data_IF_082732175041
#
_entry.id   IF_082732175041
#
_cell.length_a   1.000
_cell.length_b   1.000
_cell.length_c   1.000
_cell.angle_alpha   90.00
_cell.angle_beta   90.00
_cell.angle_gamma   90.00
#
_symmetry.space_group_name_H-M   'P 1'
#
loop_
_entity.id
_entity.type
_entity.pdbx_description
1 polymer ?
#
# COMPACT_ATOMS: atom_id res chain seq x y z
N UNK A 1 5.42 -13.44 3.12
CA UNK A 1 6.61 -13.47 2.69
C UNK A 1 7.60 -12.14 2.50
N UNK A 2 8.99 -12.65 2.71
CA UNK A 2 9.72 -11.90 3.36
C UNK A 2 9.86 -10.78 2.13
N UNK A 3 10.25 -9.30 2.97
CA UNK A 3 10.29 -8.38 2.17
C UNK A 3 12.08 -8.52 1.36
N UNK A 4 11.99 -8.18 0.04
CA UNK A 4 13.24 -8.27 -0.98
C UNK A 4 13.55 -6.68 -1.60
N UNK A 5 14.74 -6.48 -1.63
CA UNK A 5 15.32 -5.52 -2.49
C UNK A 5 15.38 -5.63 -3.78
N UNK A 6 13.98 -5.80 -4.79
CA UNK A 6 14.11 -5.57 -6.05
C UNK A 6 13.11 -4.30 -6.87
N UNK A 7 13.66 -4.12 -8.02
CA UNK A 7 13.30 -3.31 -9.11
C UNK A 7 11.39 -3.64 -8.99
N UNK A 8 10.80 -2.21 -8.64
CA UNK A 8 9.64 -2.25 -9.09
C UNK A 8 8.44 -2.76 -7.79
N UNK A 9 9.19 -2.75 -6.42
CA UNK A 9 9.13 -3.00 -5.30
C UNK A 9 9.18 -1.22 -4.36
N UNK A 10 8.66 -1.35 -3.17
CA UNK A 10 8.55 0.07 -2.61
C UNK A 10 8.85 -0.15 -1.11
N UNK A 11 9.31 0.85 -0.24
CA UNK A 11 9.03 0.99 1.04
C UNK A 11 8.93 2.23 1.80
N UNK A 12 7.62 2.48 2.28
CA UNK A 12 7.54 3.36 3.16
C UNK A 12 7.89 3.35 4.30
N UNK A 13 8.64 4.91 4.86
CA UNK A 13 9.04 4.66 6.04
C UNK A 13 8.43 6.08 6.46
N UNK A 14 7.98 5.75 8.01
CA UNK A 14 7.82 7.29 9.05
C UNK A 14 9.11 7.22 9.86
N UNK A 15 9.31 8.26 10.26
CA UNK A 15 10.48 9.20 10.91
C UNK A 15 11.82 7.92 10.77
N UNK A 16 11.95 7.68 9.35
CA UNK A 16 13.33 6.73 9.24
C UNK A 16 13.16 5.12 9.11
N UNK A 17 12.06 4.71 9.80
CA UNK A 17 11.72 3.52 10.39
C UNK A 17 11.34 3.02 9.08
N UNK A 18 10.92 1.59 8.56
CA UNK A 18 10.35 0.76 7.72
C UNK A 18 9.18 0.78 8.36
N UNK A 19 8.16 0.93 7.61
CA UNK A 19 6.27 0.69 8.05
C UNK A 19 5.84 -0.25 6.86
N UNK A 20 5.88 -0.44 5.93
CA UNK A 20 5.15 -1.04 4.87
C UNK A 20 5.50 -1.01 3.30
N UNK A 21 5.94 -2.40 2.86
CA UNK A 21 6.73 -3.08 1.84
C UNK A 21 5.04 -3.47 0.62
N UNK A 22 5.66 -2.41 -0.33
CA UNK A 22 4.98 -2.83 -1.70
C UNK A 22 5.50 -3.39 -2.19
N UNK A 23 5.08 -4.67 -2.86
CA UNK A 23 5.55 -5.89 -3.59
C UNK A 23 5.86 -5.54 -4.36
N UNK A 24 6.72 -6.18 -5.56
CA UNK A 24 6.93 -5.79 -6.83
C UNK A 24 5.60 -5.81 -7.47
N UNK A 25 5.20 -5.09 -8.85
CA UNK A 25 4.06 -4.87 -8.95
C UNK A 25 3.04 -4.21 -8.70
N UNK A 26 3.12 -3.58 -7.44
CA UNK A 26 1.97 -2.70 -6.49
C UNK A 26 0.85 -3.53 -6.54
N UNK A 27 0.76 -4.64 -6.27
CA UNK A 27 -0.25 -5.85 -5.79
C UNK A 27 -0.28 -6.37 -4.41
N UNK A 28 0.55 -6.31 -4.05
CA UNK A 28 0.89 -6.63 -2.13
C UNK A 28 1.30 -5.68 -1.48
N UNK A 29 0.72 -5.13 -0.55
CA UNK A 29 1.04 -4.48 0.48
C UNK A 29 1.26 -5.36 1.78
N UNK A 30 2.45 -5.21 2.56
CA UNK A 30 3.12 -6.24 3.42
C UNK A 30 3.40 -4.83 5.07
N UNK A 31 2.68 -5.05 5.72
CA UNK A 31 2.92 -4.59 6.99
C UNK A 31 4.51 -4.78 7.57
N UNK A 32 5.29 -3.98 8.00
CA UNK A 32 6.35 -3.98 8.79
C UNK A 32 6.42 -4.23 10.77
N UNK A 33 5.43 -3.32 10.66
CA UNK A 33 5.54 -2.99 12.11
C UNK A 33 4.41 -3.87 12.91
N UNK A 34 4.12 -3.75 13.83
CA UNK A 34 3.00 -4.14 14.48
C UNK A 34 1.30 -3.59 14.55
N UNK A 35 0.49 -4.31 14.91
CA UNK A 35 -0.82 -3.70 14.53
C UNK A 35 -0.99 -2.91 15.39
N UNK A 36 -0.58 -2.82 16.73
CA UNK A 36 -1.37 -1.75 17.70
C UNK A 36 -0.89 -0.28 17.65
N UNK A 37 -0.01 0.14 16.51
CA UNK A 37 0.22 1.22 16.33
C UNK A 37 -0.44 2.10 15.08
N UNK A 38 -0.72 2.93 15.24
CA UNK A 38 -1.70 4.27 14.35
C UNK A 38 -0.92 4.68 13.12
N UNK A 39 0.15 3.36 12.83
CA UNK A 39 1.10 3.62 11.41
C UNK A 39 0.34 3.52 9.81
N UNK A 40 -0.96 2.91 10.02
CA UNK A 40 -1.41 2.84 8.36
C UNK A 40 -1.57 3.75 7.89
N UNK A 41 -2.60 4.36 8.22
CA UNK A 41 -3.34 5.49 7.44
C UNK A 41 -2.33 6.41 7.19
N UNK A 42 -1.06 7.22 7.81
CA UNK A 42 -0.09 7.70 7.56
C UNK A 42 0.73 7.29 6.57
N UNK A 43 0.94 5.52 6.47
CA UNK A 43 1.49 4.96 5.27
C UNK A 43 0.80 5.22 3.93
N UNK A 44 -0.30 4.60 4.27
CA UNK A 44 -1.29 4.99 2.95
C UNK A 44 -1.40 5.97 2.43
N UNK A 45 -1.32 7.01 3.05
CA UNK A 45 -1.72 8.85 2.07
C UNK A 45 -0.17 8.55 1.77
N UNK A 46 0.76 8.59 2.17
CA UNK A 46 2.14 8.94 1.81
C UNK A 46 2.63 7.69 0.43
N UNK A 47 1.90 6.56 0.65
CA UNK A 47 2.07 5.98 -1.01
C UNK A 47 0.86 6.51 -2.18
N UNK A 48 -0.16 7.33 -1.57
CA UNK A 48 -1.13 7.59 -2.40
C UNK A 48 -0.49 8.71 -2.90
N UNK A 49 0.30 9.66 -2.22
CA UNK A 49 1.08 10.81 -2.62
C UNK A 49 2.25 10.57 -3.38
N UNK A 50 2.57 9.57 -3.39
CA UNK A 50 4.16 8.99 -4.21
C UNK A 50 3.22 8.63 -5.64
N UNK A 51 2.24 8.33 -5.55
CA UNK A 51 1.15 7.79 -7.29
C UNK A 51 1.00 8.92 -7.54
N UNK A 52 0.05 10.22 -6.92
CA UNK A 52 -0.15 11.31 -7.17
C UNK A 52 1.15 11.97 -8.31
N UNK A 53 2.26 12.21 -7.34
CA UNK A 53 3.39 12.62 -7.91
C UNK A 53 3.55 12.15 -8.94
N UNK A 54 3.32 11.03 -9.37
CA UNK A 54 4.20 10.42 -10.23
C UNK A 54 5.74 9.66 -10.25
N UNK A 55 6.08 9.90 -9.01
CA UNK A 55 7.02 8.66 -8.06
C UNK A 55 7.12 6.92 -8.68
N UNK A 56 5.39 6.99 -8.15
CA UNK A 56 4.73 5.31 -8.57
C UNK A 56 3.98 5.77 -9.39
N UNK A 57 4.37 4.98 -10.61
CA UNK A 57 3.44 5.25 -11.70
C UNK A 57 2.04 4.82 -11.48
N UNK A 58 1.38 3.62 -10.74
CA UNK A 58 0.48 2.90 -10.86
C UNK A 58 0.25 2.26 -9.70
N UNK A 59 -0.59 1.86 -9.22
CA UNK A 59 -1.00 0.54 -7.86
C UNK A 59 -2.39 -0.30 -8.64
N UNK A 60 -2.15 -1.00 -7.92
CA UNK A 60 -2.79 -2.15 -8.44
C UNK A 60 -3.58 -3.03 -7.30
N UNK A 61 -3.68 -2.53 -5.88
CA UNK A 61 -3.48 -3.30 -4.80
C UNK A 61 -4.62 -4.63 -4.64
N UNK A 62 -4.22 -5.71 -4.31
CA UNK A 62 -4.72 -6.69 -4.19
C UNK A 62 -5.15 -7.08 -2.94
N UNK A 63 -3.71 -7.34 -2.55
CA UNK A 63 -4.11 -7.93 -1.02
C UNK A 63 -3.05 -6.81 0.36
N UNK A 64 -3.06 -7.05 1.27
CA UNK A 64 -2.54 -6.87 2.77
C UNK A 64 -2.52 -7.60 3.70
N UNK A 65 -0.68 -7.95 4.11
CA UNK A 65 -0.53 -9.18 4.59
C UNK A 65 -0.91 -10.80 3.76
N UNK A 66 -1.25 -10.54 2.75
CA UNK A 66 -2.02 -11.62 2.28
C UNK A 66 -3.24 -12.42 2.14
N UNK A 67 -3.97 -10.82 2.54
CA UNK A 67 -5.34 -11.47 2.70
C UNK A 67 -6.00 -10.38 1.78
N UNK A 68 -6.96 -10.75 1.05
CA UNK A 68 -7.54 -9.88 -0.11
C UNK A 68 -8.08 -8.28 0.88
N UNK A 69 -7.56 -7.25 -0.21
CA UNK A 69 -8.22 -5.96 0.54
C UNK A 69 -9.82 -5.19 0.13
N UNK A 70 -10.83 -6.03 -1.09
CA UNK A 70 -11.85 -6.03 -1.38
C UNK A 70 -12.76 -6.16 0.40
N UNK A 71 -13.61 -5.45 0.89
CA UNK A 71 -14.57 -5.95 1.71
C UNK A 71 -13.62 -5.74 3.14
N UNK A 72 -12.40 -5.36 2.97
CA UNK A 72 -11.85 -5.19 4.11
C UNK A 72 -11.43 -3.64 4.92
N UNK A 73 -10.83 -3.67 5.95
CA UNK A 73 -10.97 -2.24 6.87
C UNK A 73 -9.87 -1.46 5.94
N UNK A 74 -8.70 -2.25 6.05
CA UNK A 74 -7.38 -1.30 4.75
C UNK A 74 -8.25 -1.16 3.25
N UNK A 75 -9.10 -1.65 2.84
CA UNK A 75 -10.09 -1.70 1.48
C UNK A 75 -10.44 -0.60 1.66
N UNK A 76 -11.52 -0.32 3.15
CA UNK A 76 -12.06 1.21 3.11
C UNK A 76 -11.06 2.32 3.14
N UNK A 77 -9.91 1.93 4.35
CA UNK A 77 -9.01 3.29 4.03
C UNK A 77 -8.23 3.43 2.70
N UNK A 78 -8.69 2.93 1.97
CA UNK A 78 -7.55 2.71 0.74
C UNK A 78 -8.63 3.60 0.12
N UNK A 79 -9.98 3.43 -0.18
CA UNK A 79 -10.90 3.70 -1.01
C UNK A 79 -10.63 5.35 -0.44
N UNK A 80 -11.26 5.92 1.24
CA UNK A 80 -10.98 7.04 1.35
C UNK A 80 -9.47 8.00 1.03
N UNK A 81 -8.63 7.22 0.47
CA UNK A 81 -7.30 7.99 0.05
C UNK A 81 -7.71 8.03 -1.49
N UNK A 82 -8.94 7.52 -2.17
CA UNK A 82 -9.01 7.78 -3.64
C UNK A 82 -8.39 6.90 -4.46
N UNK A 83 -8.51 5.63 -3.86
CA UNK A 83 -8.23 4.09 -4.51
C UNK A 83 -9.78 3.92 -5.17
N UNK A 84 -9.64 3.62 -6.45
CA UNK A 84 -10.92 3.18 -6.67
C UNK A 84 -11.50 1.46 -6.96
N UNK A 85 -12.48 1.13 -6.47
CA UNK A 85 -12.95 -0.13 -6.32
C UNK A 85 -12.96 -0.80 -8.00
N UNK A 86 -12.13 -1.81 -7.86
CA UNK A 86 -12.44 -3.17 -9.11
C UNK A 86 -12.66 -4.70 -8.33
N UNK A 87 -13.36 -5.02 -9.22
CA UNK A 87 -13.84 -6.50 -8.31
C UNK A 87 -12.93 -7.60 -7.88
N UNK A 88 -11.60 -7.16 -7.42
CA UNK A 88 -10.19 -7.94 -7.10
C UNK A 88 -9.23 -7.20 -6.58
N UNK A 89 -9.82 -5.46 -6.82
CA UNK A 89 -8.58 -4.59 -6.21
C UNK A 89 -8.82 -2.70 -6.35
N UNK A 90 -7.64 -2.45 -5.60
CA UNK A 90 -7.87 -1.05 -5.51
C UNK A 90 -7.29 -0.56 -6.34
N UNK A 91 -7.59 0.42 -7.05
CA UNK A 91 -6.50 1.27 -7.72
C UNK A 91 -6.35 2.40 -7.74
N UNK A 92 -5.26 3.07 -8.00
CA UNK A 92 -4.54 4.35 -8.14
C UNK A 92 -3.64 4.73 -9.26
N UNK A 93 -4.13 5.98 -9.72
CA UNK A 93 -3.13 6.00 -10.70
C UNK A 93 -2.64 7.75 -10.45
N UNK A 94 -1.93 8.13 -11.41
CA UNK A 94 -1.37 9.59 -11.33
C UNK A 94 -2.56 10.44 -12.01
#
# INVERSE_FOLDING_TARGET
>A
RRPARVPGAYLVTIDAEPVLYVERGGKGLLPLRGVEEDWLRPALEALAEAVRRGRVPRLGIERFDGEPVVGSETGELLVELGFRQSPRRLTLSA
#
